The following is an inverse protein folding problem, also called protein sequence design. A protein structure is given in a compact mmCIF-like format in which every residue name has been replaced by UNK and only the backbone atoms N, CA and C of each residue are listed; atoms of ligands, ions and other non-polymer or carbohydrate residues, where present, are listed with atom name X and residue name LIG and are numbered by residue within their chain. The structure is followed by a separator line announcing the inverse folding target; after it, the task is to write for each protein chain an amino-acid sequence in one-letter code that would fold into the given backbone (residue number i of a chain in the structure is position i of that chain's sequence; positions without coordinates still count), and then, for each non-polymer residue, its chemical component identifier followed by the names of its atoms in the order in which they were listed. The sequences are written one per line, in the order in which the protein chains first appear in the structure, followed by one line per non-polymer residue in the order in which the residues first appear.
data_IF_397484916265
#
_entry.id   IF_397484916265
#
_cell.length_a   1.000
_cell.length_b   1.000
_cell.length_c   1.000
_cell.angle_alpha   90.00
_cell.angle_beta   90.00
_cell.angle_gamma   90.00
#
_symmetry.space_group_name_H-M   'P 1'
#
loop_
_entity.id
_entity.type
_entity.pdbx_description
1 polymer ?
#
# COMPACT_ATOMS: atom_id res chain seq x y z
N UNK A 1 36.51 -15.76 -0.90
CA UNK A 1 35.46 -15.68 0.06
C UNK A 1 35.06 -14.07 -0.76
N UNK A 2 34.28 -14.49 -1.94
CA UNK A 2 33.56 -14.02 -3.00
C UNK A 2 32.13 -13.58 -2.45
N UNK A 3 32.53 -12.11 -1.74
CA UNK A 3 31.38 -11.18 -1.49
C UNK A 3 30.37 -10.99 -2.40
N UNK A 4 29.23 -11.46 -2.38
CA UNK A 4 28.04 -11.30 -3.14
C UNK A 4 27.15 -9.92 -3.51
N UNK A 5 27.25 -9.31 -4.36
CA UNK A 5 26.49 -7.77 -3.81
C UNK A 5 24.82 -8.27 -3.59
N UNK A 6 24.79 -7.36 -2.76
CA UNK A 6 22.64 -7.16 -2.18
C UNK A 6 22.36 -6.23 -3.47
N UNK A 7 21.28 -6.53 -4.15
CA UNK A 7 20.54 -6.07 -4.98
C UNK A 7 19.09 -5.52 -3.61
N UNK A 8 19.42 -4.50 -3.13
CA UNK A 8 18.54 -3.75 -2.24
C UNK A 8 17.42 -3.95 -3.41
N UNK A 9 16.49 -4.28 -3.85
CA UNK A 9 14.97 -4.27 -4.40
C UNK A 9 14.60 -3.27 -3.50
N UNK A 10 14.31 -2.15 -3.29
CA UNK A 10 13.68 -0.96 -1.98
C UNK A 10 12.53 -0.63 -3.08
N UNK A 11 11.45 -1.29 -2.70
CA UNK A 11 10.06 -0.96 -3.52
C UNK A 11 9.70 0.44 -2.82
N UNK A 12 9.06 1.05 -3.51
CA UNK A 12 9.00 2.45 -2.88
C UNK A 12 7.87 2.37 -3.04
N UNK A 13 7.69 3.03 -1.36
CA UNK A 13 6.38 2.95 -0.63
C UNK A 13 5.35 3.95 -0.98
N UNK A 14 4.94 4.53 -2.06
CA UNK A 14 3.65 4.99 -3.06
C UNK A 14 3.69 4.27 -3.90
N UNK A 15 4.58 3.57 -4.68
CA UNK A 15 4.37 2.19 -5.00
C UNK A 15 4.07 0.73 -4.47
N UNK A 16 4.25 0.99 -2.95
CA UNK A 16 3.91 -0.07 -2.25
C UNK A 16 2.81 -0.25 -1.68
N UNK A 17 1.87 1.06 -2.06
CA UNK A 17 0.20 0.69 -2.20
C UNK A 17 -0.26 -0.04 -2.89
N UNK A 18 0.01 0.02 -4.20
CA UNK A 18 -0.38 -0.48 -5.53
C UNK A 18 0.99 -1.49 -6.52
N UNK A 19 1.61 -1.43 -5.65
CA UNK A 19 3.17 -2.84 -6.09
C UNK A 19 2.86 -4.13 -4.74
N UNK A 20 2.55 -4.84 -5.52
CA UNK A 20 3.40 -5.68 -4.45
C UNK A 20 4.64 -5.46 -3.79
N UNK A 21 4.62 -5.46 -2.69
CA UNK A 21 5.78 -4.88 -2.13
C UNK A 21 6.96 -5.77 -2.19
N UNK A 22 7.53 -5.32 -3.51
CA UNK A 22 9.01 -5.81 -3.89
C UNK A 22 9.95 -5.48 -2.31
N UNK A 23 9.81 -6.61 -1.71
CA UNK A 23 9.78 -6.58 -0.06
C UNK A 23 11.13 -5.64 0.12
N UNK A 24 11.39 -4.64 0.82
CA UNK A 24 12.58 -3.92 1.42
C UNK A 24 12.46 -4.79 2.57
N UNK A 25 12.78 -6.32 2.19
CA UNK A 25 13.51 -7.62 2.55
C UNK A 25 15.07 -7.22 2.82
N UNK A 26 15.53 -6.39 2.92
CA UNK A 26 17.47 -6.55 3.26
C UNK A 26 17.24 -8.33 3.16
N UNK A 27 17.26 -8.81 2.05
CA UNK A 27 17.76 -10.51 2.15
C UNK A 27 19.11 -10.37 2.28
N UNK A 28 19.25 -10.65 3.76
CA UNK A 28 20.43 -11.34 4.18
C UNK A 28 19.84 -12.95 4.33
N UNK A 29 20.06 -13.28 2.98
CA UNK A 29 20.73 -14.55 2.81
C UNK A 29 21.39 -14.97 1.05
N UNK A 30 22.84 -14.28 1.27
CA UNK A 30 23.31 -14.31 0.32
C UNK A 30 23.24 -13.87 -1.39
N UNK A 31 23.64 -12.88 -1.50
CA UNK A 31 23.00 -12.50 -2.81
C UNK A 31 23.76 -11.57 -3.10
N UNK A 32 24.69 -10.81 -2.95
CA UNK A 32 25.77 -9.75 -2.62
C UNK A 32 25.55 -9.89 -3.99
N UNK A 33 25.05 -8.85 -5.39
CA UNK A 33 25.46 -8.34 -6.82
C UNK A 33 26.57 -7.28 -6.21
N UNK A 34 28.36 -7.63 -6.47
CA UNK A 34 29.39 -7.00 -6.31
C UNK A 34 29.11 -5.79 -7.20
N UNK A 35 28.84 -4.77 -6.38
CA UNK A 35 28.78 -3.33 -7.18
C UNK A 35 30.89 -3.85 -7.36
N UNK A 36 31.15 -3.43 -8.90
CA UNK A 36 32.71 -3.25 -9.39
C UNK A 36 32.83 -1.83 -8.46
N UNK A 37 33.68 -2.47 -7.67
CA UNK A 37 35.19 -1.88 -6.88
C UNK A 37 35.26 -0.22 -7.59
N UNK A 38 35.01 0.71 -6.87
CA UNK A 38 35.46 1.69 -7.00
C UNK A 38 34.79 3.39 -7.12
N UNK A 39 33.38 3.32 -6.58
CA UNK A 39 32.91 4.85 -6.50
C UNK A 39 31.89 4.98 -5.28
N UNK A 40 32.56 5.41 -3.86
CA UNK A 40 31.74 5.58 -2.69
C UNK A 40 30.85 6.93 -3.41
N UNK A 41 30.25 7.29 -4.05
CA UNK A 41 29.34 8.40 -4.89
C UNK A 41 27.95 7.97 -4.45
N UNK A 42 27.50 9.19 -4.59
CA UNK A 42 25.85 9.27 -4.83
C UNK A 42 25.36 7.95 -5.48
N UNK A 43 25.21 7.11 -5.09
CA UNK A 43 24.13 6.26 -6.04
C UNK A 43 22.98 7.13 -6.31
N UNK A 44 22.82 7.10 -7.33
CA UNK A 44 21.61 7.59 -7.88
C UNK A 44 20.56 6.64 -8.54
N UNK A 45 19.36 6.21 -8.41
CA UNK A 45 18.58 5.44 -9.15
C UNK A 45 17.40 5.73 -9.85
N UNK A 46 16.80 5.49 -10.97
CA UNK A 46 15.93 6.55 -11.50
C UNK A 46 14.96 4.88 -11.66
N UNK A 47 13.54 5.27 -11.80
CA UNK A 47 12.49 4.01 -12.21
C UNK A 47 11.01 4.87 -12.48
N UNK A 48 10.97 4.12 -13.84
CA UNK A 48 9.40 4.05 -14.30
C UNK A 48 9.07 3.01 -14.83
N UNK A 49 7.75 3.41 -14.09
CA UNK A 49 6.54 2.38 -14.63
C UNK A 49 5.20 2.38 -14.19
N UNK A 50 4.62 1.41 -14.37
CA UNK A 50 2.80 1.35 -14.71
C UNK A 50 2.15 -0.03 -14.29
N UNK A 51 1.04 0.53 -14.08
CA UNK A 51 0.48 -1.38 -13.44
C UNK A 51 -1.09 -1.22 -13.62
N UNK A 52 -1.78 -2.35 -13.40
CA UNK A 52 -3.04 -2.67 -13.10
C UNK A 52 -3.70 -2.96 -12.00
N UNK A 53 -4.84 -3.01 -11.57
CA UNK A 53 -5.25 -3.78 -10.51
C UNK A 53 -6.87 -3.45 -10.65
N UNK A 54 -7.53 -5.11 -9.96
CA UNK A 54 -8.72 -4.94 -10.08
C UNK A 54 -9.66 -4.12 -9.29
N UNK A 55 -9.00 -3.87 -8.14
CA UNK A 55 -9.61 -2.95 -7.13
C UNK A 55 -8.36 -2.43 -6.16
N UNK A 56 -8.96 -1.21 -5.45
CA UNK A 56 -7.56 -0.19 -5.29
C UNK A 56 -8.60 -0.25 -3.80
N UNK A 57 -7.92 -0.78 -2.91
CA UNK A 57 -8.03 -1.07 -1.49
C UNK A 57 -7.06 -0.47 -0.30
N UNK A 58 -7.33 0.67 0.46
CA UNK A 58 -6.22 1.51 0.76
C UNK A 58 -7.02 1.75 2.19
N UNK A 59 -6.31 1.32 3.41
CA UNK A 59 -6.50 1.67 5.02
C UNK A 59 -7.83 0.53 5.40
N UNK A 60 -8.39 -0.63 4.74
CA UNK A 60 -9.44 -0.80 4.72
C UNK A 60 -10.73 -0.62 4.18
N UNK A 61 -10.59 0.59 3.04
CA UNK A 61 -11.32 0.78 2.21
C UNK A 61 -11.12 0.58 0.57
N UNK A 62 -11.95 0.79 -0.15
CA UNK A 62 -11.71 0.90 -1.99
C UNK A 62 -12.11 1.91 -1.87
N UNK A 63 -10.62 2.58 -2.61
CA UNK A 63 -10.66 3.88 -3.26
C UNK A 63 -10.87 4.03 -4.60
N UNK A 64 -10.92 3.10 -5.23
CA UNK A 64 -11.58 2.70 -6.97
C UNK A 64 -12.99 2.49 -6.84
N UNK A 65 -13.65 2.32 -5.64
CA UNK A 65 -15.05 1.75 -5.63
C UNK A 65 -15.75 0.56 -6.14
N UNK A 66 -14.30 -0.03 -5.87
CA UNK A 66 -14.37 -1.92 -6.37
C UNK A 66 -14.34 -2.25 -8.28
N UNK A 67 -13.97 -0.71 -8.32
CA UNK A 67 -13.47 -0.73 -10.14
C UNK A 67 -12.16 -0.92 -10.29
N UNK A 68 -11.83 -1.56 -11.50
CA UNK A 68 -10.36 -1.38 -11.99
C UNK A 68 -10.03 0.05 -12.26
N UNK A 69 -8.55 -0.29 -12.01
CA UNK A 69 -7.48 1.31 -11.92
C UNK A 69 -6.25 0.62 -12.83
N UNK A 70 -5.78 1.70 -13.70
CA UNK A 70 -4.43 1.80 -14.14
C UNK A 70 -3.67 3.27 -13.17
N UNK A 71 -2.15 2.56 -13.47
CA UNK A 71 -1.36 3.84 -12.92
C UNK A 71 -0.03 3.79 -13.95
N UNK A 72 0.78 4.81 -13.76
CA UNK A 72 2.10 5.09 -14.33
C UNK A 72 2.52 6.02 -13.21
N UNK A 73 3.59 5.68 -12.89
CA UNK A 73 4.64 6.07 -11.98
C UNK A 73 6.11 6.43 -12.21
N UNK A 74 7.04 7.58 -11.69
CA UNK A 74 8.00 7.85 -12.13
C UNK A 74 8.88 7.65 -10.46
N UNK A 75 9.92 7.44 -10.39
CA UNK A 75 10.76 7.46 -8.89
C UNK A 75 12.08 7.44 -8.90
N UNK A 76 12.52 8.44 -7.97
CA UNK A 76 13.78 8.84 -8.25
C UNK A 76 14.71 8.50 -6.37
N UNK A 77 15.75 7.60 -6.58
CA UNK A 77 16.51 7.45 -5.69
C UNK A 77 17.57 7.66 -4.80
N UNK A 78 17.79 8.41 -4.26
CA UNK A 78 19.30 8.58 -3.96
C UNK A 78 20.03 7.75 -2.13
N UNK A 79 20.66 7.08 -2.33
CA UNK A 79 21.45 6.48 -2.10
C UNK A 79 20.98 5.03 -1.16
N UNK A 80 20.03 4.69 -1.91
CA UNK A 80 19.15 3.42 -1.86
C UNK A 80 18.19 3.72 -0.52
N UNK A 81 17.86 4.67 -0.28
CA UNK A 81 17.74 5.14 1.44
C UNK A 81 16.25 5.99 0.65
N UNK A 82 16.30 7.18 0.54
CA UNK A 82 15.63 8.29 0.04
C UNK A 82 15.42 7.84 -1.26
N UNK A 83 13.70 8.17 -1.46
CA UNK A 83 12.80 8.14 -2.52
C UNK A 83 11.95 9.10 -2.78
N UNK A 84 11.95 9.66 -3.46
CA UNK A 84 10.53 11.20 -4.08
C UNK A 84 10.09 10.22 -5.34
N UNK A 85 8.74 9.96 -5.20
CA UNK A 85 8.12 9.40 -5.69
C UNK A 85 6.70 10.23 -6.48
N UNK A 86 6.31 10.22 -7.74
CA UNK A 86 5.15 10.47 -8.36
C UNK A 86 4.08 9.75 -9.15
N UNK A 87 2.78 9.24 -9.15
CA UNK A 87 1.94 8.64 -9.23
C UNK A 87 0.78 9.25 -10.19
N UNK A 88 0.61 8.73 -11.39
CA UNK A 88 -0.93 9.24 -11.71
C UNK A 88 -1.68 8.06 -12.10
N UNK A 89 -3.07 8.14 -11.59
CA UNK A 89 -4.09 7.16 -11.37
C UNK A 89 -5.30 7.17 -12.14
N UNK A 90 -5.11 6.03 -12.77
CA UNK A 90 -6.78 6.44 -13.98
C UNK A 90 -7.48 5.23 -13.37
N UNK A 91 -8.45 5.55 -13.33
CA UNK A 91 -10.10 5.08 -13.03
C UNK A 91 -11.32 4.27 -13.81
N UNK A 92 -11.36 3.25 -14.55
CA UNK A 92 -11.82 2.26 -15.43
C UNK A 92 -13.50 3.77 -15.23
N UNK A 93 -14.13 3.65 -13.77
CA UNK A 93 -15.02 4.25 -14.09
C UNK A 93 -15.44 6.18 -13.71
N UNK A 94 -14.19 6.42 -13.83
CA UNK A 94 -14.02 7.73 -13.88
C UNK A 94 -14.15 8.65 -14.86
N UNK A 95 -14.46 9.60 -15.25
CA UNK A 95 -14.46 10.31 -17.02
C UNK A 95 -12.81 11.34 -16.46
N UNK A 96 -12.49 11.36 -15.82
CA UNK A 96 -11.02 12.45 -16.61
C UNK A 96 -10.18 11.34 -16.26
N UNK A 97 -9.29 11.56 -17.48
CA UNK A 97 -8.28 10.01 -17.71
C UNK A 97 -7.09 9.77 -16.38
N UNK A 98 -6.86 11.21 -15.20
CA UNK A 98 -6.28 11.21 -14.33
C UNK A 98 -7.40 11.14 -12.95
N UNK A 99 -7.88 10.14 -12.56
CA UNK A 99 -8.96 11.03 -11.28
C UNK A 99 -7.68 11.42 -10.17
N UNK A 100 -6.34 11.02 -10.18
CA UNK A 100 -5.52 11.34 -8.90
C UNK A 100 -4.40 10.85 -8.97
N UNK A 101 -3.39 12.11 -8.48
CA UNK A 101 -1.84 12.11 -8.16
C UNK A 101 -1.81 11.71 -7.29
N UNK A 102 -0.29 10.81 -6.78
CA UNK A 102 0.24 10.45 -5.55
C UNK A 102 1.49 11.07 -5.81
N UNK A 103 2.41 12.02 -4.81
CA UNK A 103 2.80 12.10 -4.81
C UNK A 103 3.83 12.19 -3.06
N UNK A 104 5.27 11.18 -3.19
CA UNK A 104 5.74 10.88 -2.18
C UNK A 104 7.08 11.06 -1.89
N UNK A 105 7.31 10.73 -0.38
CA UNK A 105 9.26 11.45 0.34
C UNK A 105 8.70 9.86 1.36
N UNK A 106 9.73 8.95 1.22
CA UNK A 106 10.07 7.90 1.75
C UNK A 106 11.69 7.57 1.99
N UNK A 107 11.95 7.44 3.41
CA UNK A 107 13.02 6.86 3.70
C UNK A 107 12.83 5.57 4.09
N UNK A 108 14.04 4.87 4.24
CA UNK A 108 14.47 3.33 4.81
C UNK A 108 15.98 3.53 5.56
N UNK A 109 15.91 2.24 6.45
CA UNK A 109 17.54 2.10 6.74
C UNK A 109 17.52 0.81 7.88
N UNK A 110 18.46 0.02 7.39
CA UNK A 110 18.79 -1.12 8.12
C UNK A 110 19.75 -0.90 8.60
N UNK A 111 19.73 -1.40 10.09
CA UNK A 111 20.42 -1.06 11.51
C UNK A 111 21.37 -2.46 11.25
N UNK A 112 20.74 -3.28 11.08
CA UNK A 112 21.16 -4.70 11.15
C UNK A 112 20.62 -5.79 10.31
N UNK A 113 21.24 -6.93 10.64
CA UNK A 113 20.22 -8.34 10.15
C UNK A 113 19.05 -8.57 10.10
N UNK A 114 18.87 -7.85 11.42
CA UNK A 114 17.24 -8.54 11.84
C UNK A 114 16.44 -7.26 12.17
N UNK A 115 16.90 -5.97 11.89
CA UNK A 115 16.01 -4.81 12.39
C UNK A 115 16.07 -3.77 11.51
N UNK A 116 15.28 -3.30 10.93
CA UNK A 116 15.08 -2.23 9.45
C UNK A 116 14.19 -1.26 10.35
N UNK A 117 13.83 -0.07 9.86
CA UNK A 117 13.11 1.01 9.54
C UNK A 117 12.66 2.06 8.66
N UNK A 118 11.68 2.09 8.39
CA UNK A 118 10.93 3.01 6.61
C UNK A 118 10.57 4.33 7.73
N UNK A 119 10.00 5.32 6.95
CA UNK A 119 8.46 6.25 7.03
C UNK A 119 8.92 7.17 6.23
N UNK A 120 7.60 7.13 5.86
CA UNK A 120 6.85 8.03 4.31
C UNK A 120 6.03 9.02 4.77
N UNK A 121 5.62 10.04 3.58
CA UNK A 121 4.79 10.70 3.92
C UNK A 121 4.33 11.03 2.22
N UNK A 122 2.93 11.04 2.41
CA UNK A 122 2.01 10.62 0.83
C UNK A 122 1.23 11.97 0.97
N UNK A 123 1.38 12.22 -0.36
CA UNK A 123 -0.40 13.20 -0.66
C UNK A 123 -1.12 13.26 -2.07
N UNK A 124 -2.32 12.61 -1.66
CA UNK A 124 -3.10 12.01 -2.54
C UNK A 124 -3.84 13.75 -3.12
N UNK A 125 -3.73 13.82 -4.75
CA UNK A 125 -4.72 15.05 -4.88
C UNK A 125 -5.57 14.58 -5.78
N UNK A 126 -6.62 14.48 -5.52
CA UNK A 126 -7.95 14.15 -6.71
C UNK A 126 -8.23 15.25 -7.50
N UNK A 127 -8.37 14.83 -8.48
CA UNK A 127 -9.10 15.62 -9.79
C UNK A 127 -10.70 16.78 -8.84
N UNK A 128 -10.62 18.03 -9.20
CA UNK A 128 -11.93 18.82 -8.00
C UNK A 128 -13.15 18.20 -8.99
N UNK A 129 -13.28 17.25 -10.27
CA UNK A 129 -14.17 16.96 -10.62
C UNK A 129 -15.43 15.33 -9.79
N UNK A 130 -13.93 14.89 -8.95
CA UNK A 130 -14.27 13.99 -8.26
C UNK A 130 -14.23 13.92 -6.75
N UNK A 131 -13.96 15.26 -6.08
CA UNK A 131 -13.71 15.30 -4.69
C UNK A 131 -15.36 14.66 -4.18
N UNK A 132 -16.46 15.12 -4.75
CA UNK A 132 -17.67 14.65 -4.41
C UNK A 132 -18.17 13.18 -4.22
N UNK A 133 -17.29 12.67 -5.07
CA UNK A 133 -17.87 11.06 -5.44
C UNK A 133 -16.63 10.15 -5.17
N UNK A 134 -15.60 10.80 -5.32
CA UNK A 134 -14.48 9.18 -4.63
C UNK A 134 -14.17 9.75 -3.20
N UNK A 135 -13.23 10.77 -3.51
CA UNK A 135 -12.93 11.53 -1.67
C UNK A 135 -12.09 12.85 -1.51
N UNK A 136 -11.80 13.23 -1.04
CA UNK A 136 -10.79 14.50 -0.42
C UNK A 136 -9.42 14.30 -0.94
N UNK A 137 -8.69 15.44 -1.40
CA UNK A 137 -7.27 15.53 -1.52
C UNK A 137 -7.01 15.16 0.27
N UNK A 138 -6.16 14.25 0.33
CA UNK A 138 -5.35 14.34 1.65
C UNK A 138 -4.06 13.79 1.85
N UNK A 139 -3.44 14.05 3.44
CA UNK A 139 -2.12 13.62 3.42
C UNK A 139 -1.73 12.65 3.97
N UNK A 140 -0.93 11.75 4.26
CA UNK A 140 -0.64 10.49 5.04
C UNK A 140 0.76 10.28 5.54
N UNK A 141 0.97 10.11 6.95
CA UNK A 141 2.61 9.44 7.18
C UNK A 141 2.51 8.52 7.90
N UNK A 142 2.96 7.43 7.61
CA UNK A 142 3.77 5.97 8.44
C UNK A 142 4.66 6.14 8.86
N UNK A 143 5.00 5.40 9.56
CA UNK A 143 6.12 4.60 10.15
C UNK A 143 6.24 2.90 10.14
N UNK A 144 7.21 2.39 9.83
CA UNK A 144 7.18 0.87 10.01
C UNK A 144 8.42 0.23 10.58
N UNK A 145 8.62 -0.69 11.46
CA UNK A 145 9.42 -1.03 12.01
C UNK A 145 9.19 -2.74 11.52
N UNK A 146 10.89 -3.14 10.60
CA UNK A 146 10.69 -4.73 10.24
C UNK A 146 11.72 -5.50 11.30
N UNK A 147 11.40 -6.64 11.50
CA UNK A 147 11.77 -7.74 12.21
C UNK A 147 12.36 -8.51 11.50
N UNK A 148 13.02 -9.21 10.98
CA UNK A 148 13.88 -10.67 10.61
C UNK A 148 14.16 -11.50 11.46
N UNK A 149 13.34 -12.72 11.39
CA UNK A 149 12.77 -13.77 12.91
C UNK A 149 13.83 -15.02 11.78
N UNK A 150 14.61 -14.83 10.89
CA UNK A 150 14.98 -15.93 9.72
C UNK A 150 14.07 -16.80 8.70
N UNK A 151 12.97 -17.18 9.56
CA UNK A 151 12.33 -18.03 9.24
C UNK A 151 10.68 -16.96 8.77
N UNK A 152 10.96 -16.25 9.00
CA UNK A 152 9.49 -14.93 8.98
C UNK A 152 9.96 -13.42 8.79
N UNK A 153 9.35 -12.70 8.35
CA UNK A 153 9.60 -11.14 8.35
C UNK A 153 8.21 -10.51 8.50
N UNK A 154 8.23 -9.75 10.03
CA UNK A 154 7.38 -8.93 10.63
C UNK A 154 7.66 -7.69 10.27
N UNK A 155 6.48 -6.72 9.43
CA UNK A 155 6.93 -5.18 9.91
C UNK A 155 5.24 -4.98 10.81
N UNK A 156 5.39 -4.05 11.66
CA UNK A 156 4.75 -3.44 12.11
C UNK A 156 4.59 -1.67 11.62
N UNK A 157 4.13 -1.37 11.56
CA UNK A 157 3.31 0.17 10.67
C UNK A 157 2.43 0.52 11.71
N UNK A 158 2.37 1.88 11.82
CA UNK A 158 1.89 3.15 12.41
C UNK A 158 1.77 3.95 11.52
N UNK A 159 0.47 5.03 11.41
CA UNK A 159 0.22 5.79 10.15
C UNK A 159 -0.93 6.64 10.76
N UNK A 160 -0.63 8.01 10.08
CA UNK A 160 -2.30 8.71 10.23
C UNK A 160 -2.45 9.62 8.62
N UNK A 161 -3.60 9.86 9.16
CA UNK A 161 -3.88 10.95 8.39
C UNK A 161 -4.55 11.98 8.34
N UNK A 162 -3.44 13.18 7.83
CA UNK A 162 -3.09 14.93 8.25
C UNK A 162 -4.85 15.37 7.60
N UNK A 163 -5.71 15.45 8.58
CA UNK A 163 -6.82 15.88 8.14
C UNK A 163 -7.47 16.70 9.24
N UNK A 164 -8.59 17.58 9.33
CA UNK A 164 -9.47 18.25 10.50
C UNK A 164 -9.78 16.85 11.81
N UNK A 165 -9.96 15.92 11.32
CA UNK A 165 -9.52 14.73 12.37
C UNK A 165 -8.75 13.63 11.71
N UNK A 166 -7.51 13.67 12.51
CA UNK A 166 -6.82 12.72 12.96
C UNK A 166 -7.35 11.55 12.55
N UNK A 167 -7.01 10.22 12.27
CA UNK A 167 -7.19 8.93 12.17
C UNK A 167 -6.01 8.46 12.07
N UNK A 168 -5.65 7.22 13.24
CA UNK A 168 -4.56 6.58 13.29
C UNK A 168 -4.59 5.26 13.06
N UNK A 169 -3.81 4.54 11.78
CA UNK A 169 -4.20 2.84 11.16
C UNK A 169 -2.87 2.59 12.06
N UNK A 170 -2.70 0.94 12.00
CA UNK A 170 -2.04 0.31 12.49
C UNK A 170 -2.15 -1.12 11.62
N UNK A 171 -0.58 -1.32 11.27
CA UNK A 171 -0.71 -2.41 10.26
C UNK A 171 0.14 -3.62 11.01
N UNK A 172 -0.08 -4.89 10.98
CA UNK A 172 0.94 -5.91 11.13
C UNK A 172 1.20 -7.38 10.01
N UNK A 173 1.81 -7.15 9.21
CA UNK A 173 2.37 -8.09 8.12
C UNK A 173 3.43 -9.21 8.58
N UNK A 174 3.06 -10.21 7.95
CA UNK A 174 4.19 -11.53 8.46
C UNK A 174 4.54 -11.83 7.10
N UNK A 175 5.59 -11.81 6.45
CA UNK A 175 6.13 -12.35 5.11
C UNK A 175 6.91 -13.56 4.88
N UNK A 176 7.26 -14.37 4.52
CA UNK A 176 8.09 -15.14 3.73
C UNK A 176 9.12 -14.50 2.50
N UNK A 177 10.14 -14.14 2.22
CA UNK A 177 11.01 -14.43 1.21
C UNK A 177 11.57 -15.12 0.52
N UNK A 178 11.38 -15.84 -0.80
CA UNK A 178 11.37 -16.42 -1.64
C UNK A 178 12.16 -16.14 -3.09
N UNK A 179 13.39 -16.74 -3.42
CA UNK A 179 14.06 -16.50 -4.74
C UNK A 179 14.69 -17.38 -5.31
N UNK A 180 13.66 -17.49 -6.88
CA UNK A 180 14.90 -18.75 -7.56
C UNK A 180 16.56 -18.26 -7.59
N UNK A 181 17.02 -19.10 -7.64
CA UNK A 181 18.38 -19.49 -8.24
C UNK A 181 18.13 -18.44 -10.37
N UNK A 182 18.96 -17.23 -10.27
CA UNK A 182 19.11 -17.05 -11.87
C UNK A 182 18.93 -17.51 -12.90
N UNK A 183 18.36 -17.55 -13.61
CA UNK A 183 18.41 -18.51 -14.95
C UNK A 183 18.67 -17.48 -16.20
N UNK A 184 18.51 -17.94 -17.25
CA UNK A 184 19.00 -17.26 -18.85
C UNK A 184 20.41 -16.69 -18.72
N UNK A 185 21.01 -17.24 -18.08
CA UNK A 185 22.72 -16.83 -18.34
C UNK A 185 22.66 -15.77 -17.44
N UNK A 186 22.26 -15.97 -15.96
CA UNK A 186 22.26 -15.37 -14.89
C UNK A 186 21.58 -13.91 -14.74
N UNK A 187 20.88 -13.33 -15.62
CA UNK A 187 20.08 -12.33 -16.38
C UNK A 187 18.74 -12.09 -15.59
N UNK A 188 17.85 -13.15 -15.18
CA UNK A 188 16.78 -13.32 -14.11
C UNK A 188 16.52 -13.95 -13.04
N UNK A 189 15.67 -13.58 -12.11
CA UNK A 189 15.29 -14.42 -11.56
C UNK A 189 13.61 -14.36 -10.82
N UNK A 190 13.05 -15.17 -10.41
CA UNK A 190 11.33 -15.62 -9.85
C UNK A 190 11.59 -15.28 -8.26
N UNK A 191 10.63 -14.30 -7.81
CA UNK A 191 10.92 -13.98 -6.07
C UNK A 191 9.18 -14.58 -5.72
N UNK A 192 9.35 -14.36 -4.41
CA UNK A 192 7.62 -14.84 -4.06
C UNK A 192 7.64 -14.22 -2.56
N UNK A 193 6.60 -13.33 -2.16
CA UNK A 193 6.66 -13.19 -0.70
C UNK A 193 5.28 -13.45 -0.67
N UNK A 194 4.82 -14.69 0.31
CA UNK A 194 3.48 -14.63 0.39
C UNK A 194 3.15 -13.97 2.14
N UNK A 195 1.87 -13.79 2.16
CA UNK A 195 2.07 -12.82 3.51
C UNK A 195 0.83 -12.51 3.96
N UNK A 196 0.81 -12.73 4.95
CA UNK A 196 -0.90 -12.15 5.99
C UNK A 196 -0.58 -11.07 7.05
N UNK A 197 -1.68 -10.20 6.29
CA UNK A 197 -1.76 -8.65 7.31
C UNK A 197 -3.00 -8.30 7.91
N UNK A 198 -2.48 -7.66 8.96
CA UNK A 198 -3.80 -7.44 10.11
C UNK A 198 -3.83 -6.06 9.90
N UNK A 199 -4.68 -5.42 9.73
CA UNK A 199 -5.21 -3.88 9.59
C UNK A 199 -6.03 -3.22 10.69
N UNK A 200 -5.44 -2.67 11.53
CA UNK A 200 -6.34 -1.98 12.83
C UNK A 200 -6.96 -0.45 12.67
N UNK A 201 -7.91 -0.13 12.61
CA UNK A 201 -8.51 1.07 12.58
C UNK A 201 -9.73 1.82 13.51
N UNK A 202 -10.07 2.52 13.30
CA UNK A 202 -11.43 3.31 14.03
C UNK A 202 -12.78 2.65 13.60
N UNK A 203 -13.50 1.67 13.65
CA UNK A 203 -14.81 1.51 13.34
C UNK A 203 -15.93 2.40 14.08
N UNK A 204 -16.28 2.85 13.22
CA UNK A 204 -17.35 3.32 14.03
C UNK A 204 -18.93 2.67 13.81
N UNK A 205 -19.55 2.68 15.06
CA UNK A 205 -20.82 1.86 15.48
C UNK A 205 -21.66 2.86 15.05
N UNK A 206 -22.86 2.49 14.58
CA UNK A 206 -23.69 3.32 14.16
C UNK A 206 -24.99 2.60 14.42
N UNK A 207 -26.08 2.92 15.68
CA UNK A 207 -27.07 2.44 16.23
C UNK A 207 -28.64 3.34 15.70
N UNK A 208 -29.21 2.67 15.12
CA UNK A 208 -30.63 3.33 15.10
C UNK A 208 -31.57 3.51 15.80
N UNK A 209 -32.48 4.29 16.30
CA UNK A 209 -33.21 3.76 17.07
C UNK A 209 -34.21 2.80 17.10
N UNK A 210 -34.43 2.59 15.76
CA UNK A 210 -34.99 1.17 15.60
C UNK A 210 -34.52 -0.73 15.99
N UNK A 211 -33.96 -0.58 16.73
CA UNK A 211 -32.96 -2.00 17.71
C UNK A 211 -31.84 -2.72 16.70
N UNK A 212 -32.01 -2.05 15.16
CA UNK A 212 -30.86 -2.47 14.20
C UNK A 212 -29.47 -1.27 15.17
N UNK A 213 -28.66 -2.58 14.80
CA UNK A 213 -27.05 -2.06 15.17
C UNK A 213 -26.31 -2.05 14.06
N UNK A 214 -25.90 -1.24 13.16
CA UNK A 214 -24.90 -1.86 12.34
C UNK A 214 -23.44 -1.24 12.33
N UNK A 215 -22.45 -2.02 11.99
CA UNK A 215 -20.58 -1.02 12.17
C UNK A 215 -20.42 -1.01 10.91
N UNK A 216 -19.88 0.09 10.84
CA UNK A 216 -18.98 0.26 9.88
C UNK A 216 -17.90 0.89 10.14
N UNK A 217 -17.07 0.69 8.53
CA UNK A 217 -15.70 1.19 8.85
C UNK A 217 -15.63 2.40 8.53
N UNK A 218 -15.16 3.29 9.59
CA UNK A 218 -15.07 4.88 8.99
C UNK A 218 -13.84 4.72 7.84
N UNK A 219 -14.66 5.20 6.63
CA UNK A 219 -13.71 5.01 5.37
C UNK A 219 -13.33 6.42 5.76
N UNK A 220 -11.76 6.54 6.07
CA UNK A 220 -11.39 8.13 5.96
C UNK A 220 -11.21 9.03 5.15
N UNK A 221 -12.06 8.43 3.80
CA UNK A 221 -12.23 8.73 2.66
C UNK A 221 -13.62 9.12 2.45
N UNK A 222 -14.77 9.54 3.49
CA UNK A 222 -15.93 9.13 2.73
C UNK A 222 -16.44 10.64 3.59
N UNK A 223 -17.04 11.83 3.50
CA UNK A 223 -17.52 12.77 4.29
C UNK A 223 -18.78 12.88 4.53
N UNK A 224 -19.39 11.09 5.12
CA UNK A 224 -20.58 11.43 5.33
C UNK A 224 -20.54 11.69 6.97
N UNK A 225 -20.06 11.88 7.41
CA UNK A 225 -19.93 12.26 8.92
C UNK A 225 -20.27 14.18 8.78
N UNK A 226 -20.26 14.47 7.66
CA UNK A 226 -19.80 16.33 7.65
C UNK A 226 -21.52 16.77 7.44
N UNK A 227 -21.59 18.07 7.92
CA UNK A 227 -23.00 18.85 7.85
C UNK A 227 -24.30 18.59 8.08
N UNK A 228 -24.35 18.55 9.38
CA UNK A 228 -25.52 19.04 10.12
C UNK A 228 -26.76 17.68 9.77
N UNK A 229 -26.79 16.81 8.96
CA UNK A 229 -27.99 16.06 8.28
C UNK A 229 -26.59 14.27 9.37
N UNK A 230 -26.62 14.31 10.28
CA UNK A 230 -25.93 12.52 10.98
C UNK A 230 -26.89 11.48 10.44
N UNK A 231 -27.68 11.44 9.16
CA UNK A 231 -27.81 10.47 8.29
C UNK A 231 -27.15 9.28 7.29
N UNK A 232 -27.03 8.40 7.86
CA UNK A 232 -26.53 7.67 6.50
C UNK A 232 -27.04 7.38 5.17
N UNK A 233 -26.85 7.24 4.16
CA UNK A 233 -27.34 7.29 2.80
C UNK A 233 -28.58 6.56 2.84
N UNK A 234 -29.70 6.56 2.25
CA UNK A 234 -30.56 5.55 2.00
C UNK A 234 -31.63 6.05 3.31
N UNK A 235 -31.08 6.92 4.37
CA UNK A 235 -31.92 6.82 5.26
C UNK A 235 -33.29 7.69 5.56
N UNK A 236 -34.44 7.17 5.64
CA UNK A 236 -35.80 8.05 5.54
C UNK A 236 -35.50 8.49 6.79
N UNK A 237 -36.57 9.88 6.79
CA UNK A 237 -36.66 10.96 8.02
C UNK A 237 -38.08 10.13 9.01
N UNK A 238 -37.24 10.66 10.14
CA UNK A 238 -37.54 10.06 11.70
C UNK A 238 -36.77 9.11 12.96
N UNK A 239 -36.03 8.80 12.20
CA UNK A 239 -34.51 7.87 12.93
C UNK A 239 -33.28 8.27 13.06
N UNK A 240 -33.76 8.59 14.67
CA UNK A 240 -32.27 9.04 15.63
C UNK A 240 -31.06 8.18 15.23
N UNK A 241 -29.79 8.66 14.76
CA UNK A 241 -28.76 7.73 14.46
C UNK A 241 -27.67 8.14 15.98
N UNK A 242 -27.01 7.64 16.39
CA UNK A 242 -26.43 7.26 17.49
C UNK A 242 -24.75 6.59 16.99
N UNK A 243 -23.80 7.31 17.27
CA UNK A 243 -22.27 7.17 16.40
C UNK A 243 -21.59 7.10 17.22
N UNK A 244 -20.10 5.63 17.63
CA UNK A 244 -19.56 5.57 18.52
C UNK A 244 -18.42 5.30 18.00
N UNK A 245 -17.14 5.64 17.58
CA UNK A 245 -16.07 5.23 17.62
C UNK A 245 -15.52 3.94 18.29
N UNK A 246 -15.39 2.99 17.84
CA UNK A 246 -14.26 1.93 18.28
C UNK A 246 -12.88 1.50 17.86
N UNK A 247 -11.73 1.51 17.89
CA UNK A 247 -10.58 0.98 17.48
C UNK A 247 -10.49 -0.23 17.47
N UNK A 248 -10.38 -1.17 16.51
CA UNK A 248 -10.04 -2.42 15.99
C UNK A 248 -9.44 -3.15 14.81
N UNK A 249 -9.85 -4.66 14.76
CA UNK A 249 -9.13 -5.29 13.76
C UNK A 249 -10.17 -5.03 12.95
N UNK A 250 -10.08 -4.54 11.58
CA UNK A 250 -11.12 -3.85 10.74
C UNK A 250 -10.68 -4.67 9.22
N UNK A 251 -9.68 -4.93 8.93
CA UNK A 251 -9.20 -6.10 7.37
C UNK A 251 -8.17 -7.30 7.93
N UNK A 252 -8.26 -8.49 7.51
CA UNK A 252 -7.16 -9.47 7.30
C UNK A 252 -7.07 -9.48 5.42
N UNK A 253 -5.95 -9.20 5.26
CA UNK A 253 -6.10 -10.00 3.79
C UNK A 253 -4.26 -10.83 3.77
N UNK A 254 -4.95 -11.79 2.32
CA UNK A 254 -3.48 -12.47 2.55
C UNK A 254 -3.24 -12.85 0.95
N UNK A 255 -1.56 -12.53 0.43
CA UNK A 255 -1.41 -11.76 -0.82
C UNK A 255 0.25 -12.70 -1.15
N UNK A 256 0.21 -13.29 -2.50
CA UNK A 256 1.18 -14.33 -2.69
C UNK A 256 1.50 -12.63 -4.12
N UNK A 257 2.63 -11.70 -3.40
CA UNK A 257 3.09 -11.09 -5.01
C UNK A 257 4.25 -12.24 -5.42
N UNK A 258 4.47 -12.26 -6.51
CA UNK A 258 5.56 -12.91 -7.60
C UNK A 258 5.99 -12.13 -8.29
N UNK A 259 6.87 -11.98 -8.31
CA UNK A 259 8.17 -10.71 -9.36
C UNK A 259 8.90 -11.55 -10.67
N UNK A 260 9.16 -11.38 -11.34
CA UNK A 260 10.14 -11.27 -12.70
C UNK A 260 11.11 -11.04 -12.43
N UNK A 261 12.02 -11.08 -12.19
CA UNK A 261 13.27 -9.61 -11.99
C UNK A 261 14.09 -9.66 -12.87
N UNK A 262 14.65 -8.76 -13.60
CA UNK A 262 16.06 -8.90 -14.36
C UNK A 262 17.04 -7.45 -13.89
N UNK A 263 18.13 -7.67 -14.77
CA UNK A 263 18.75 -6.48 -14.76
C UNK A 263 18.32 -4.88 -14.72
N UNK A 264 17.39 -4.69 -15.54
CA UNK A 264 16.60 -3.53 -15.88
C UNK A 264 15.66 -3.21 -15.74
N UNK A 265 14.25 -4.52 -15.08
CA UNK A 265 13.01 -4.46 -15.64
C UNK A 265 12.46 -5.69 -14.56
N UNK A 266 11.42 -5.21 -13.60
CA UNK A 266 10.59 -6.32 -12.88
C UNK A 266 9.34 -5.96 -13.57
N UNK A 267 8.60 -7.23 -13.44
CA UNK A 267 7.05 -7.94 -13.52
C UNK A 267 6.79 -8.47 -12.66
N UNK A 268 5.69 -7.36 -11.73
CA UNK A 268 5.27 -8.03 -10.99
C UNK A 268 3.35 -8.59 -11.11
N UNK A 269 3.72 -9.40 -10.28
CA UNK A 269 1.90 -10.15 -9.98
C UNK A 269 1.68 -10.33 -8.98
N UNK A 270 0.05 -9.88 -8.03
CA UNK A 270 0.03 -10.18 -6.83
C UNK A 270 -1.44 -10.09 -6.86
N UNK A 271 -1.75 -11.81 -6.94
CA UNK A 271 -2.98 -12.07 -5.87
C UNK A 271 -3.29 -12.23 -4.48
N UNK A 272 -4.17 -11.60 -4.03
CA UNK A 272 -4.52 -11.21 -2.50
C UNK A 272 -6.12 -11.73 -2.47
N UNK A 273 -6.52 -11.96 -0.98
CA UNK A 273 -7.55 -12.27 -0.93
C UNK A 273 -8.43 -11.41 0.66
N UNK A 274 -9.39 -10.61 0.48
CA UNK A 274 -9.16 -9.53 1.43
C UNK A 274 -10.43 -9.88 1.72
N UNK A 275 -10.49 -10.26 3.24
CA UNK A 275 -11.76 -10.41 4.67
C UNK A 275 -11.69 -9.10 5.16
N UNK A 276 -12.68 -8.36 5.09
CA UNK A 276 -13.30 -7.19 6.18
C UNK A 276 -13.86 -7.54 6.97
N UNK A 277 -13.41 -7.11 8.19
CA UNK A 277 -13.85 -8.14 9.56
C UNK A 277 -15.68 -6.71 10.04
N UNK A 278 -15.34 -5.50 9.59
CA UNK A 278 -16.18 -4.88 9.49
C UNK A 278 -17.22 -4.24 8.32
N UNK A 279 -18.31 -5.38 8.28
CA UNK A 279 -19.07 -5.21 7.00
C UNK A 279 -20.46 -4.55 7.25
N UNK A 280 -20.44 -3.63 6.43
CA UNK A 280 -21.32 -2.64 6.89
C UNK A 280 -22.41 -2.64 5.37
N UNK A 281 -23.37 -2.61 5.48
CA UNK A 281 -24.53 -3.04 4.24
C UNK A 281 -24.37 -1.89 3.40
N UNK A 282 -24.37 -0.59 4.25
CA UNK A 282 -23.99 1.35 3.39
C UNK A 282 -22.84 1.27 2.94
N UNK A 283 -21.73 0.34 3.06
CA UNK A 283 -20.33 0.27 2.40
C UNK A 283 -19.72 -0.94 2.63
N UNK A 284 -20.10 -1.63 1.85
CA UNK A 284 -19.42 -3.28 2.00
C UNK A 284 -18.02 -2.85 1.39
N UNK A 285 -17.48 -3.23 2.16
CA UNK A 285 -16.05 -3.09 2.46
C UNK A 285 -15.31 -4.37 0.92
N UNK A 286 -14.53 -3.98 0.56
CA UNK A 286 -14.13 -5.23 -0.52
C UNK A 286 -13.32 -6.92 0.01
N UNK A 287 -14.27 -7.53 -0.30
CA UNK A 287 -14.51 -8.86 0.02
C UNK A 287 -14.13 -9.71 -1.00
N UNK A 288 -12.84 -10.54 -0.77
CA UNK A 288 -13.12 -11.57 -1.76
C UNK A 288 -11.48 -11.37 -2.81
N UNK A 289 -11.10 -11.97 -4.08
CA UNK A 289 -10.25 -11.87 -4.20
C UNK A 289 -9.85 -10.71 -5.45
N UNK A 290 -8.99 -9.86 -4.78
CA UNK A 290 -7.97 -8.68 -5.88
C UNK A 290 -6.62 -9.59 -6.30
N UNK A 291 -6.61 -8.40 -7.22
CA UNK A 291 -5.33 -8.77 -8.38
C UNK A 291 -5.14 -7.68 -8.87
N UNK A 292 -3.30 -7.47 -8.80
CA UNK A 292 -2.67 -6.37 -9.55
C UNK A 292 -1.64 -7.01 -10.54
N UNK A 293 -0.84 -6.19 -11.23
CA UNK A 293 0.20 -6.79 -12.12
C UNK A 293 1.00 -5.27 -12.29
N UNK A 294 1.98 -4.97 -12.43
CA UNK A 294 2.87 -4.57 -12.83
C UNK A 294 4.09 -4.61 -13.26
N UNK A 295 4.96 -3.08 -13.91
CA UNK A 295 6.00 -3.48 -14.83
C UNK A 295 6.64 -1.99 -14.30
N UNK A 296 8.28 -2.15 -13.90
CA UNK A 296 9.30 -1.35 -13.61
C UNK A 296 10.23 -1.92 -14.37
N UNK A 297 10.80 -0.39 -14.66
CA UNK A 297 12.26 0.23 -15.48
C UNK A 297 12.95 0.71 -14.68
N UNK A 298 14.17 -0.31 -14.55
CA UNK A 298 15.29 0.94 -13.90
C UNK A 298 15.92 1.50 -15.01
N UNK A 299 15.76 2.74 -15.30
CA UNK A 299 16.80 3.40 -16.45
C UNK A 299 18.01 3.87 -16.23
N UNK A 300 18.37 4.04 -14.93
CA UNK A 300 19.52 3.93 -14.16
C UNK A 300 19.90 4.03 -12.89
#
# INVERSE_FOLDING_TARGET
MKGRGFILAIALPVLMMFMPEASAQTADSTGTVADPEGNAGKVHSFYAGGGYGSNMIYLGSTMSQDNPYSYASLSYGLTNKLFLSASAVHLNAADPLVAFYIASLSYSHAFNDWFDISAGIYRYQVDPSLTDTLFESFTYGDLTLGFDWKILYTKISAGTLFSDESQGFYQIRNSRFFQTPEFFRAKANISFDPYVNLMFGTITEVTATSNASSYSVSSPFRKWKDKGNNRPPGSTGGTTYSYKDIFGLIEIDFGLPVDINTDFMTIGLEPSYVIPLADDSYYPGTKGFVFSASVIFRIF
#
